data_IF_523232301650
#
_entry.id   IF_523232301650
#
_cell.length_a   1.000
_cell.length_b   1.000
_cell.length_c   1.000
_cell.angle_alpha   90.00
_cell.angle_beta   90.00
_cell.angle_gamma   90.00
#
_symmetry.space_group_name_H-M   'P 1'
#
loop_
_entity.id
_entity.type
_entity.pdbx_description
1 polymer ?
#
# COMPACT_ATOMS: atom_id res chain seq x y z
N UNK A 1 -3.40 -2.10 35.24
CA UNK A 1 -2.36 -3.51 34.28
C UNK A 1 -3.30 -3.82 33.19
N UNK A 2 -4.57 -4.17 32.73
CA UNK A 2 -5.06 -3.99 31.56
C UNK A 2 -5.54 -2.76 30.69
N UNK A 3 -5.69 -1.87 31.81
CA UNK A 3 -5.86 -0.42 30.88
C UNK A 3 -4.33 0.05 30.21
N UNK A 4 -3.48 -0.26 31.16
CA UNK A 4 -2.47 0.29 30.78
C UNK A 4 -1.59 -0.59 29.47
N UNK A 5 -1.98 -1.99 29.51
CA UNK A 5 -1.65 -3.17 28.31
C UNK A 5 -2.60 -2.11 27.12
N UNK A 6 -3.67 -1.92 27.17
CA UNK A 6 -4.39 -1.23 25.92
C UNK A 6 -3.96 -0.27 25.32
N UNK A 7 -3.20 1.06 26.25
CA UNK A 7 -2.76 2.14 26.35
C UNK A 7 -1.29 1.63 25.40
N UNK A 8 -0.33 1.04 26.26
CA UNK A 8 0.87 0.91 25.36
C UNK A 8 0.76 -0.19 24.19
N UNK A 9 -0.55 -0.75 23.68
CA UNK A 9 -0.99 -1.44 22.47
C UNK A 9 -0.89 -0.16 21.38
N UNK A 10 -2.42 0.75 21.76
CA UNK A 10 -2.75 1.28 21.24
C UNK A 10 -1.59 1.92 20.55
N UNK A 11 -0.81 3.37 21.74
CA UNK A 11 0.29 3.62 21.44
C UNK A 11 1.27 3.47 19.94
N UNK A 12 1.47 1.67 19.99
CA UNK A 12 2.31 1.29 19.33
C UNK A 12 1.38 0.90 17.77
N UNK A 13 0.21 0.24 17.53
CA UNK A 13 -0.99 0.19 16.85
C UNK A 13 -1.44 1.16 15.75
N UNK A 14 -1.54 2.08 16.48
CA UNK A 14 -2.30 3.33 15.96
C UNK A 14 -1.87 3.89 14.84
N UNK A 15 -0.75 4.41 15.42
CA UNK A 15 0.32 4.85 14.19
C UNK A 15 0.58 4.24 12.65
N UNK A 16 0.79 3.12 13.20
CA UNK A 16 0.57 2.21 12.06
C UNK A 16 -0.76 2.20 11.18
N UNK A 17 -1.71 1.60 11.27
CA UNK A 17 -2.51 1.64 10.79
C UNK A 17 -3.23 3.22 10.34
N UNK A 18 -3.10 4.17 10.97
CA UNK A 18 -3.31 5.18 10.63
C UNK A 18 -2.05 6.28 9.40
N UNK A 19 -1.26 5.42 9.62
CA UNK A 19 0.01 5.37 8.31
C UNK A 19 -0.23 4.74 7.12
N UNK A 20 -0.40 3.56 7.67
CA UNK A 20 -1.22 2.60 6.32
C UNK A 20 -2.14 3.21 5.53
N UNK A 21 -3.18 3.60 6.13
CA UNK A 21 -4.76 3.56 5.48
C UNK A 21 -3.98 5.13 4.70
N UNK A 22 -3.87 6.18 5.97
CA UNK A 22 -2.90 7.39 4.35
C UNK A 22 -2.52 7.18 3.08
N UNK A 23 -1.68 6.60 3.61
CA UNK A 23 -0.52 6.17 2.36
C UNK A 23 -1.29 5.19 1.63
N UNK A 24 -2.37 3.95 1.66
CA UNK A 24 -3.00 3.27 1.01
C UNK A 24 -4.08 4.38 0.05
N UNK A 25 -4.24 5.21 1.06
CA UNK A 25 -5.11 6.26 -0.18
C UNK A 25 -4.58 7.39 -1.29
N UNK A 26 -3.52 7.94 -0.30
CA UNK A 26 -2.43 8.50 -1.33
C UNK A 26 -2.15 7.64 -2.79
N UNK A 27 -1.67 6.39 -2.57
CA UNK A 27 -1.13 5.22 -3.51
C UNK A 27 -2.33 4.90 -4.52
N UNK A 28 -3.46 5.31 -3.97
CA UNK A 28 -5.04 4.82 -5.18
C UNK A 28 -5.12 6.35 -5.81
N UNK A 29 -5.06 7.77 -4.97
CA UNK A 29 -5.39 8.80 -5.87
C UNK A 29 -3.84 8.60 -6.83
N UNK A 30 -2.53 8.12 -6.60
CA UNK A 30 -1.81 8.65 -7.52
C UNK A 30 -2.05 7.80 -8.40
N UNK A 31 -2.28 6.56 -8.40
CA UNK A 31 -2.76 5.30 -9.40
C UNK A 31 -4.01 6.07 -10.50
N UNK A 32 -4.72 6.39 -9.81
CA UNK A 32 -5.62 7.09 -11.00
C UNK A 32 -5.65 8.17 -11.30
N UNK A 33 -5.07 9.10 -10.77
CA UNK A 33 -4.35 10.64 -11.50
C UNK A 33 -3.68 10.03 -12.63
N UNK A 34 -2.61 8.85 -12.17
CA UNK A 34 -1.35 8.71 -13.44
C UNK A 34 -2.71 8.23 -14.43
N UNK A 35 -3.56 7.45 -14.17
CA UNK A 35 -4.67 6.52 -15.18
C UNK A 35 -5.31 7.71 -16.15
N UNK A 36 -5.63 8.77 -15.12
CA UNK A 36 -6.61 9.76 -15.67
C UNK A 36 -5.92 10.60 -16.54
N UNK A 37 -4.10 10.53 -16.81
CA UNK A 37 -3.66 11.50 -17.82
C UNK A 37 -2.73 10.30 -19.20
N UNK A 38 -2.91 9.52 -18.62
CA UNK A 38 -2.30 8.34 -19.41
C UNK A 38 -3.24 7.72 -20.09
N UNK A 39 -4.61 7.58 -20.32
CA UNK A 39 -5.97 6.30 -20.20
C UNK A 39 -6.67 7.48 -20.63
N UNK A 40 -6.99 8.56 -19.87
CA UNK A 40 -8.50 9.13 -20.31
C UNK A 40 -9.51 8.69 -18.73
N UNK A 41 -9.37 7.63 -18.07
CA UNK A 41 -9.92 7.13 -17.19
C UNK A 41 -9.68 7.38 -15.78
N UNK A 42 -10.41 7.88 -14.89
CA UNK A 42 -9.46 8.23 -13.37
C UNK A 42 -10.06 7.53 -12.53
N UNK A 43 -11.07 6.42 -12.80
CA UNK A 43 -11.64 5.03 -11.92
C UNK A 43 -10.80 3.94 -12.55
N UNK A 44 -9.43 3.85 -12.08
CA UNK A 44 -8.57 2.72 -12.79
C UNK A 44 -9.73 0.80 -12.08
N UNK A 45 -9.59 -0.14 -12.58
CA UNK A 45 -9.62 -1.65 -11.73
C UNK A 45 -9.03 -1.51 -10.31
N UNK A 46 -9.86 -1.78 -9.36
CA UNK A 46 -9.73 -1.88 -7.68
C UNK A 46 -9.62 -3.36 -7.50
N UNK A 47 -8.49 -3.46 -6.98
CA UNK A 47 -8.86 -5.10 -6.30
C UNK A 47 -10.01 -4.25 -4.52
N UNK A 48 -9.67 -3.61 -3.71
CA UNK A 48 -10.58 -3.58 -2.69
C UNK A 48 -11.44 -2.66 -3.32
N UNK A 49 -12.73 -2.43 -3.09
CA UNK A 49 -13.83 -1.93 -3.13
C UNK A 49 -13.79 -0.57 -2.68
N UNK A 50 -13.33 -0.66 -1.72
CA UNK A 50 -12.70 0.86 -1.13
C UNK A 50 -11.46 1.61 -1.91
N UNK A 51 -11.40 2.91 -1.58
CA UNK A 51 -10.28 3.83 -2.63
C UNK A 51 -8.91 3.88 -2.13
N UNK A 52 -8.54 2.35 -1.32
CA UNK A 52 -7.37 2.09 -0.90
C UNK A 52 -6.07 1.57 -1.76
N UNK A 53 -4.98 1.20 -1.69
CA UNK A 53 -4.19 0.35 -2.69
C UNK A 53 -3.34 0.03 -1.24
N UNK A 54 -3.45 -1.43 -0.66
CA UNK A 54 -2.63 -1.83 -0.10
C UNK A 54 -0.97 -1.91 0.00
N UNK A 55 -0.31 -2.21 -1.15
CA UNK A 55 0.87 -2.16 -1.63
C UNK A 55 1.47 -0.43 -1.23
N UNK A 56 0.84 0.36 -1.54
CA UNK A 56 1.08 2.28 -0.96
C UNK A 56 0.91 2.20 0.20
N UNK A 57 0.45 1.35 1.68
CA UNK A 57 0.22 1.41 2.58
C UNK A 57 1.21 1.03 3.14
N UNK A 58 1.43 -0.31 2.82
CA UNK A 58 2.90 -1.09 3.22
C UNK A 58 4.05 -0.89 3.33
N UNK A 59 4.51 -0.26 1.77
CA UNK A 59 5.73 0.36 1.68
C UNK A 59 6.31 1.28 2.07
N UNK A 60 5.11 2.41 1.89
CA UNK A 60 5.92 3.49 2.60
C UNK A 60 5.75 3.39 4.43
N UNK A 61 5.14 2.99 5.21
CA UNK A 61 5.08 2.36 6.62
C UNK A 61 6.64 1.17 6.85
N UNK A 62 7.04 0.78 6.26
CA UNK A 62 8.46 0.26 6.13
C UNK A 62 9.48 1.27 5.55
N UNK A 63 9.26 1.89 4.62
CA UNK A 63 10.15 2.97 4.62
C UNK A 63 10.55 3.82 5.92
N UNK A 64 9.54 4.46 6.44
CA UNK A 64 9.66 5.06 7.45
C UNK A 64 10.24 4.45 9.11
N UNK A 65 9.80 3.60 8.78
CA UNK A 65 10.32 2.07 9.77
C UNK A 65 12.53 2.20 9.82
N UNK A 66 12.40 2.27 8.76
CA UNK A 66 14.04 1.65 8.60
C UNK A 66 14.80 2.95 8.05
N UNK A 67 14.15 3.95 7.85
CA UNK A 67 14.84 5.42 7.11
C UNK A 67 14.49 6.29 8.37
N UNK A 68 15.72 6.48 9.02
CA UNK A 68 15.70 8.03 9.74
C UNK A 68 16.52 9.36 9.07
N UNK A 69 15.94 10.60 9.86
CA UNK A 69 17.09 11.59 9.09
C UNK A 69 18.42 11.59 9.50
N UNK A 70 18.95 10.43 10.11
CA UNK A 70 20.26 9.74 10.15
C UNK A 70 20.66 8.90 9.62
N UNK A 71 19.86 8.22 8.17
CA UNK A 71 20.18 7.48 7.47
C UNK A 71 21.14 7.84 6.57
N UNK A 72 22.30 7.13 6.46
CA UNK A 72 23.05 7.24 4.90
C UNK A 72 22.33 7.49 3.63
N UNK A 73 22.53 8.07 2.87
CA UNK A 73 22.27 8.38 2.09
C UNK A 73 22.30 7.29 0.57
N UNK A 74 23.49 6.53 0.55
CA UNK A 74 23.50 5.33 -0.18
C UNK A 74 22.31 4.02 0.41
N UNK A 75 22.24 4.01 1.69
CA UNK A 75 21.49 3.45 2.26
C UNK A 75 19.90 3.51 1.79
N UNK A 76 19.57 4.59 2.47
CA UNK A 76 18.10 5.22 2.04
C UNK A 76 17.89 5.27 0.54
N UNK A 77 19.04 5.50 -0.36
CA UNK A 77 18.30 4.97 -1.61
C UNK A 77 18.43 3.33 -1.73
N UNK A 78 18.69 2.90 -1.70
CA UNK A 78 18.99 1.64 -1.48
C UNK A 78 17.39 1.14 -1.07
N UNK A 79 17.29 1.26 0.39
CA UNK A 79 15.91 0.93 0.64
C UNK A 79 14.45 1.55 0.05
N UNK A 80 14.96 2.51 -0.72
CA UNK A 80 13.95 3.17 -1.58
C UNK A 80 13.50 2.77 -3.15
N UNK A 81 14.69 2.08 -3.17
CA UNK A 81 14.66 1.31 -3.95
C UNK A 81 14.38 -0.83 -3.98
N UNK A 82 14.53 -0.85 -2.76
CA UNK A 82 14.17 -2.42 -2.83
C UNK A 82 12.95 -2.51 -2.45
N UNK A 83 12.58 -1.82 -1.15
CA UNK A 83 11.20 -1.95 -0.35
C UNK A 83 10.05 -2.05 -1.45
N UNK A 84 10.00 -0.94 -1.64
CA UNK A 84 8.55 -0.77 -2.55
C UNK A 84 8.67 -1.47 -4.20
N UNK A 85 9.75 -2.08 -4.50
CA UNK A 85 9.94 -3.24 -5.60
C UNK A 85 9.55 -4.95 -5.14
N UNK A 86 9.82 -4.81 -3.93
CA UNK A 86 9.78 -5.92 -3.20
C UNK A 86 8.62 -5.98 -2.98
N UNK A 87 7.98 -5.06 -2.71
CA UNK A 87 6.11 -5.05 -1.87
C UNK A 87 5.50 -5.04 -3.15
N UNK A 88 5.81 -4.28 -4.63
CA UNK A 88 5.25 -4.43 -5.77
C UNK A 88 5.13 -6.14 -6.16
N UNK A 89 6.29 -6.69 -6.06
CA UNK A 89 6.55 -8.03 -6.55
C UNK A 89 5.59 -8.92 -6.03
N UNK A 90 5.78 -8.85 -4.50
CA UNK A 90 4.94 -9.82 -3.40
C UNK A 90 3.45 -9.64 -3.74
N UNK A 91 3.04 -8.26 -3.90
CA UNK A 91 1.78 -7.85 -3.97
C UNK A 91 1.29 -8.18 -5.46
N UNK A 92 1.95 -8.25 -6.27
CA UNK A 92 1.58 -9.07 -7.80
C UNK A 92 1.45 -10.21 -7.83
N UNK A 93 2.38 -10.75 -7.20
CA UNK A 93 2.93 -12.40 -7.16
C UNK A 93 1.01 -13.02 -6.49
N UNK A 94 1.14 -12.28 -5.55
CA UNK A 94 -0.53 -12.92 -4.46
C UNK A 94 -2.08 -12.06 -5.20
N UNK A 95 -1.70 -11.23 -5.34
CA UNK A 95 -2.73 -10.80 -6.50
C UNK A 95 -3.34 -11.75 -7.95
N UNK A 96 -2.24 -12.42 -8.37
CA UNK A 96 -2.27 -13.35 -9.43
C UNK A 96 -2.67 -14.59 -9.06
N UNK A 97 -2.25 -14.96 -8.20
CA UNK A 97 -2.52 -16.45 -7.89
C UNK A 97 -3.75 -16.66 -7.00
N UNK A 98 -4.25 -15.18 -6.20
CA UNK A 98 -5.84 -15.37 -5.54
C UNK A 98 -6.75 -15.03 -6.91
N UNK A 99 -6.41 -14.05 -8.09
CA UNK A 99 -7.64 -13.63 -9.07
C UNK A 99 -7.60 -14.44 -9.84
N UNK A 100 -6.56 -15.40 -10.53
CA UNK A 100 -6.11 -16.01 -11.66
C UNK A 100 -5.54 -14.91 -12.82
N UNK A 101 -5.63 -13.88 -12.21
CA UNK A 101 -5.07 -12.28 -13.03
C UNK A 101 -4.50 -11.78 -12.58
N UNK A 102 -3.49 -10.75 -13.64
CA UNK A 102 -2.78 -9.98 -13.20
C UNK A 102 -3.60 -8.58 -13.64
N UNK A 103 -3.06 -7.98 -12.05
CA UNK A 103 -3.95 -6.23 -11.89
C UNK A 103 -3.09 -5.48 -12.91
N UNK A 104 -1.36 -5.37 -13.11
CA UNK A 104 -0.77 -4.58 -13.99
C UNK A 104 0.14 -5.79 -14.52
N UNK A 105 0.37 -4.94 -15.50
CA UNK A 105 1.33 -6.68 -16.44
C UNK A 105 2.77 -5.44 -17.17
N UNK A 106 3.82 -5.51 -16.55
CA UNK A 106 5.06 -5.14 -16.88
C UNK A 106 6.04 -6.42 -18.31
N UNK A 107 5.72 -7.16 -18.69
CA UNK A 107 5.70 -8.22 -19.62
C UNK A 107 6.66 -7.24 -21.33
N UNK A 108 5.93 -6.48 -21.52
CA UNK A 108 6.33 -5.69 -22.71
C UNK A 108 7.77 -4.50 -22.57
N UNK A 109 7.96 -4.34 -20.84
CA UNK A 109 8.98 -3.81 -20.85
C UNK A 109 10.20 -4.36 -20.08
N UNK A 110 11.64 -3.76 -20.96
CA UNK A 110 12.60 -4.10 -20.48
C UNK A 110 12.80 -4.58 -19.28
N UNK A 111 13.69 -5.30 -19.18
CA UNK A 111 14.49 -5.94 -17.39
C UNK A 111 12.86 -6.18 -16.59
N UNK A 112 11.78 -6.61 -16.78
CA UNK A 112 10.71 -7.24 -16.23
C UNK A 112 11.49 -8.22 -15.31
N UNK A 113 10.51 -9.08 -14.38
CA UNK A 113 10.67 -10.24 -13.56
C UNK A 113 8.76 -10.70 -13.58
N UNK A 114 8.93 -11.82 -14.48
CA UNK A 114 7.62 -12.18 -14.51
C UNK A 114 6.11 -11.62 -14.59
N UNK A 115 6.31 -9.66 -14.94
CA UNK A 115 5.63 -9.01 -15.81
C UNK A 115 5.24 -8.37 -14.24
N UNK A 116 5.81 -8.22 -13.63
CA UNK A 116 5.09 -7.78 -11.63
C UNK A 116 5.52 -6.86 -11.83
N UNK A 117 7.43 -6.97 -11.58
CA UNK A 117 8.12 -5.89 -11.43
C UNK A 117 8.97 -5.68 -12.98
N UNK A 118 9.50 -4.19 -12.99
CA UNK A 118 10.44 -3.92 -13.74
C UNK A 118 11.42 -2.82 -13.19
N UNK A 119 12.78 -2.66 -13.56
CA UNK A 119 13.97 -1.79 -13.51
C UNK A 119 13.30 -0.18 -13.43
N UNK A 120 13.13 0.09 -14.31
CA UNK A 120 12.41 1.24 -14.74
C UNK A 120 11.06 1.98 -13.49
N UNK A 121 10.32 0.85 -13.46
CA UNK A 121 9.10 1.84 -12.54
C UNK A 121 9.78 1.41 -10.61
N UNK A 122 10.77 0.49 -10.53
CA UNK A 122 11.71 0.10 -9.54
C UNK A 122 12.80 1.96 -9.49
N UNK A 123 13.22 2.43 -10.16
CA UNK A 123 13.86 3.51 -10.19
C UNK A 123 12.94 4.79 -10.61
N UNK A 124 11.57 4.71 -10.80
CA UNK A 124 10.87 5.89 -10.19
C UNK A 124 10.54 5.41 -8.41
N UNK A 125 9.79 4.31 -7.92
CA UNK A 125 10.06 4.04 -6.95
C UNK A 125 10.84 5.37 -5.65
N UNK A 126 12.71 4.90 -6.34
CA UNK A 126 13.15 5.96 -5.68
C UNK A 126 12.55 7.47 -5.08
N UNK A 127 12.29 8.12 -6.39
CA UNK A 127 12.29 9.45 -6.32
C UNK A 127 10.64 9.51 -5.10
N UNK A 128 9.71 8.94 -5.44
CA UNK A 128 8.42 8.83 -4.85
C UNK A 128 9.11 8.27 -3.62
N UNK A 129 9.56 7.60 -3.02
CA UNK A 129 9.88 7.25 -1.76
C UNK A 129 10.72 8.14 -1.15
N UNK A 130 11.44 9.18 -2.22
CA UNK A 130 12.11 9.86 -1.12
C UNK A 130 11.23 10.90 -1.07
N UNK A 131 10.47 11.71 -1.58
CA UNK A 131 9.49 12.68 -1.60
C UNK A 131 8.30 12.09 -0.48
N UNK A 132 7.98 10.85 -0.30
CA UNK A 132 7.17 10.34 0.65
C UNK A 132 7.99 10.27 1.70
N UNK A 133 8.76 10.00 2.43
CA UNK A 133 9.68 9.60 3.59
C UNK A 133 10.19 11.51 3.96
N UNK A 134 10.68 12.38 3.12
CA UNK A 134 11.36 13.70 3.78
C UNK A 134 10.13 14.36 3.75
N UNK A 135 9.03 14.50 2.84
CA UNK A 135 8.35 15.83 2.22
C UNK A 135 6.68 15.53 2.95
N UNK A 136 6.55 13.93 2.78
CA UNK A 136 4.79 13.89 3.06
C UNK A 136 4.66 13.26 4.38
N UNK A 137 5.64 12.39 4.90
CA UNK A 137 5.95 11.71 5.94
C UNK A 137 5.56 12.96 7.51
N UNK A 138 6.63 14.09 6.99
CA UNK A 138 6.59 15.16 8.45
C UNK A 138 5.04 15.63 8.41
N UNK A 139 4.08 15.76 7.29
CA UNK A 139 2.99 16.86 7.22
C UNK A 139 2.08 15.52 7.90
N UNK A 140 2.26 13.97 7.37
CA UNK A 140 1.28 13.78 7.88
C UNK A 140 1.21 12.92 9.20
N UNK A 141 2.19 13.14 10.05
CA UNK A 141 3.07 12.90 11.26
C UNK A 141 2.39 13.98 12.02
N UNK A 142 2.64 15.36 11.61
CA UNK A 142 2.23 16.28 12.23
C UNK A 142 0.48 16.60 12.42
N UNK A 143 -0.20 15.69 11.60
CA UNK A 143 -1.83 15.16 11.51
C UNK A 143 -1.95 14.48 12.63
N UNK A 144 -0.89 13.45 12.54
CA UNK A 144 -1.01 12.30 13.55
C UNK A 144 -1.43 12.83 14.97
N UNK A 145 -0.28 13.70 14.96
CA UNK A 145 0.00 13.99 16.75
C UNK A 145 -1.24 15.19 17.27
N UNK A 146 -1.90 15.57 16.07
CA UNK A 146 -3.22 16.51 15.95
C UNK A 146 -3.91 15.73 16.85
N UNK A 147 -3.98 14.58 16.37
CA UNK A 147 -5.51 13.65 15.68
C UNK A 147 -5.30 12.82 17.30
N UNK A 148 -3.95 12.37 17.48
CA UNK A 148 -3.54 11.05 18.56
C UNK A 148 -4.42 10.87 19.65
N UNK A 149 -4.99 11.25 20.24
CA UNK A 149 -6.31 11.09 21.01
C UNK A 149 -7.41 10.65 20.67
N UNK A 150 -7.61 11.14 19.92
CA UNK A 150 -8.52 10.19 18.79
C UNK A 150 -8.40 8.68 18.21
N UNK A 151 -7.31 8.71 17.36
CA UNK A 151 -6.80 7.68 16.84
C UNK A 151 -6.28 6.75 17.95
N UNK A 152 -5.98 6.92 18.78
CA UNK A 152 -5.83 5.45 19.94
C UNK A 152 -6.90 5.09 19.92
N UNK A 153 -8.17 5.70 20.19
CA UNK A 153 -9.31 4.89 20.53
C UNK A 153 -10.21 4.08 19.31
N UNK A 154 -9.47 4.75 17.79
CA UNK A 154 -10.58 4.54 16.48
C UNK A 154 -9.95 3.18 15.67
N UNK A 155 -8.29 2.99 16.03
CA UNK A 155 -7.74 2.16 15.07
C UNK A 155 -8.13 0.60 15.16
N UNK A 156 -9.35 -0.01 15.66
CA UNK A 156 -9.53 -0.90 16.11
C UNK A 156 -10.86 -1.37 14.68
N UNK A 157 -11.35 -0.04 14.48
CA UNK A 157 -12.49 -0.06 13.66
C UNK A 157 -12.04 -0.19 12.21
N UNK A 158 -10.83 0.91 12.10
CA UNK A 158 -10.37 1.56 11.11
C UNK A 158 -10.09 -0.21 10.51
N UNK A 159 -9.05 -1.37 11.30
CA UNK A 159 -8.75 -2.25 11.35
C UNK A 159 -9.59 -3.30 10.75
N UNK A 160 -10.87 -3.37 11.70
CA UNK A 160 -11.60 -4.19 11.13
C UNK A 160 -12.45 -4.04 9.89
N UNK A 161 -12.55 -2.74 9.39
CA UNK A 161 -12.93 -2.14 8.04
C UNK A 161 -12.44 -2.85 6.82
N UNK A 162 -10.66 -2.92 7.31
CA UNK A 162 -9.67 -2.91 6.32
C UNK A 162 -9.85 -4.81 6.08
N UNK A 163 -10.54 -5.46 7.30
CA UNK A 163 -10.60 -6.88 7.36
C UNK A 163 -11.61 -7.45 6.21
N UNK A 164 -13.02 -6.06 6.60
CA UNK A 164 -13.68 -6.90 5.89
C UNK A 164 -13.74 -6.20 4.60
N UNK A 165 -13.00 -5.22 3.44
CA UNK A 165 -12.68 -4.60 2.40
C UNK A 165 -11.66 -5.96 1.72
N UNK A 166 -11.11 -6.43 2.39
CA UNK A 166 -10.09 -7.54 2.35
C UNK A 166 -11.31 -8.98 1.93
N UNK A 167 -11.87 -9.53 3.16
CA UNK A 167 -13.33 -10.57 3.05
C UNK A 167 -13.79 -10.57 1.55
N UNK A 168 -14.34 -9.37 1.44
CA UNK A 168 -15.33 -8.56 0.44
C UNK A 168 -14.72 -8.53 -1.21
N UNK A 169 -13.69 -8.52 -1.19
CA UNK A 169 -12.39 -8.47 -2.38
C UNK A 169 -12.39 -10.00 -2.81
N UNK A 170 -11.74 -10.42 -1.61
CA UNK A 170 -11.91 -12.32 -1.84
C UNK A 170 -13.13 -12.76 -2.25
N UNK A 171 -14.11 -12.53 -2.13
CA UNK A 171 -15.56 -13.18 -2.06
C UNK A 171 -15.48 -12.46 -3.65
N UNK A 172 -15.88 -10.98 -3.98
CA UNK A 172 -16.40 -10.38 -5.54
C UNK A 172 -15.44 -11.54 -6.30
N UNK A 173 -13.83 -11.18 -5.94
CA UNK A 173 -13.18 -11.80 -7.45
C UNK A 173 -12.65 -12.93 -7.58
N UNK A 174 -12.50 -14.11 -6.50
CA UNK A 174 -12.66 -15.74 -6.25
C UNK A 174 -13.42 -16.48 -6.64
N UNK A 175 -15.20 -15.98 -6.07
CA UNK A 175 -16.46 -16.34 -6.34
C UNK A 175 -16.56 -16.27 -7.96
N UNK A 176 -16.62 -15.13 -8.62
CA UNK A 176 -16.55 -15.17 -10.02
C UNK A 176 -16.33 -16.38 -10.90
N UNK A 177 -14.61 -16.67 -10.21
CA UNK A 177 -14.16 -17.10 -11.64
C UNK A 177 -14.41 -18.95 -11.17
N UNK A 178 -14.87 -19.47 -9.81
CA UNK A 178 -15.92 -20.77 -9.82
C UNK A 178 -17.02 -21.16 -10.64
N UNK A 179 -17.82 -19.93 -10.70
CA UNK A 179 -18.78 -20.11 -11.04
C UNK A 179 -19.07 -20.01 -12.82
N UNK A 180 -17.68 -19.28 -13.44
CA UNK A 180 -17.37 -20.05 -15.03
C UNK A 180 -16.66 -20.95 -15.14
N UNK A 181 -16.20 -21.74 -14.32
CA UNK A 181 -15.52 -22.90 -14.32
C UNK A 181 -16.73 -23.93 -14.32
N UNK A 182 -17.65 -23.58 -13.40
CA UNK A 182 -18.74 -25.08 -13.44
C UNK A 182 -20.21 -24.89 -14.64
N UNK A 183 -19.83 -24.13 -15.83
CA UNK A 183 -20.98 -23.74 -16.95
C UNK A 183 -19.90 -23.87 -18.00
N UNK A 184 -18.55 -24.23 -18.10
CA UNK A 184 -17.57 -24.93 -19.17
C UNK A 184 -17.76 -26.24 -19.22
#
# INVERSE_FOLDING_TARGET
MIDELLMTVSNTIAPIIYFFTVYSLFGWLLENVHSFFTRGIFLKPNFLLGPFKPMYGFAPVLLITFISPQTNWPIALFLCFLIPTLIEYVSGLLLEKLTQKKWWDYSEISFNIQGHICVTYSLCWILLSIICVYYLHPAIESLFQKMEPVLLYIWPIILVYFLAEILLAIRRHIGKNESLETIG
#
